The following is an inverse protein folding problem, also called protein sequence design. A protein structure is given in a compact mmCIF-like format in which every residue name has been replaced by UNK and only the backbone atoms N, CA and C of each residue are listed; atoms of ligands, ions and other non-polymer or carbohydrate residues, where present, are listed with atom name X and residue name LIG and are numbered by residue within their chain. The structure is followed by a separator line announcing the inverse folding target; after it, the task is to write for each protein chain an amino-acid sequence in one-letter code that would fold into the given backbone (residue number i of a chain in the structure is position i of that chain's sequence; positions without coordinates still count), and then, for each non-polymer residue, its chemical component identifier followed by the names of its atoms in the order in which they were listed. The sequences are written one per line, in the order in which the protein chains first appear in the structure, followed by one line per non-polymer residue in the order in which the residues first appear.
data_IF_289023008091
#
_entry.id   IF_289023008091
#
_cell.length_a   1.000
_cell.length_b   1.000
_cell.length_c   1.000
_cell.angle_alpha   90.00
_cell.angle_beta   90.00
_cell.angle_gamma   90.00
#
_symmetry.space_group_name_H-M   'P 1'
#
loop_
_entity.id
_entity.type
_entity.pdbx_description
1 polymer ?
#
# COMPACT_ATOMS: atom_id res chain seq x y z
N UNK A 1 -32.54 14.63 14.25
CA UNK A 1 -32.31 13.22 13.91
C UNK A 1 -31.72 12.74 12.39
N UNK A 2 -31.96 14.14 11.78
CA UNK A 2 -31.74 14.39 10.29
C UNK A 2 -29.63 14.91 9.88
N UNK A 3 -29.51 15.30 11.02
CA UNK A 3 -27.88 15.98 11.35
C UNK A 3 -26.99 15.37 11.01
N UNK A 4 -27.42 14.04 11.71
CA UNK A 4 -26.44 12.78 12.20
C UNK A 4 -26.35 12.21 11.29
N UNK A 5 -27.16 11.94 10.01
CA UNK A 5 -27.09 11.73 8.56
C UNK A 5 -26.10 12.01 7.43
N UNK A 6 -26.20 13.64 7.06
CA UNK A 6 -25.25 13.84 6.90
C UNK A 6 -24.08 14.14 6.95
N UNK A 7 -23.64 14.16 8.42
CA UNK A 7 -22.25 14.08 9.13
C UNK A 7 -21.76 12.97 8.66
N UNK A 8 -22.24 11.60 8.86
CA UNK A 8 -21.92 10.33 8.44
C UNK A 8 -21.44 10.49 7.00
N UNK A 9 -22.28 11.08 6.23
CA UNK A 9 -22.35 10.58 4.32
C UNK A 9 -20.90 11.29 4.09
N UNK A 10 -21.16 12.62 4.63
CA UNK A 10 -19.56 13.74 4.30
C UNK A 10 -18.59 12.71 5.10
N UNK A 11 -18.18 11.70 6.42
CA UNK A 11 -17.31 11.29 6.70
C UNK A 11 -17.12 10.26 5.33
N UNK A 12 -18.56 9.29 4.88
CA UNK A 12 -18.21 8.03 4.25
C UNK A 12 -17.54 8.83 2.76
N UNK A 13 -18.16 9.90 2.06
CA UNK A 13 -16.76 10.36 0.96
C UNK A 13 -15.70 10.23 1.03
N UNK A 14 -15.16 11.25 2.44
CA UNK A 14 -13.88 11.78 2.82
C UNK A 14 -13.11 10.00 2.82
N UNK A 15 -13.81 9.35 3.93
CA UNK A 15 -12.76 7.84 3.54
C UNK A 15 -12.80 7.05 2.13
N UNK A 16 -13.40 7.39 1.69
CA UNK A 16 -13.67 7.27 0.05
C UNK A 16 -12.42 7.66 -0.87
N UNK A 17 -12.25 8.98 -0.81
CA UNK A 17 -11.37 10.12 -1.46
C UNK A 17 -10.03 9.36 -0.58
N UNK A 18 -9.55 9.39 0.86
CA UNK A 18 -8.72 9.20 1.33
C UNK A 18 -8.00 7.98 1.12
N UNK A 19 -9.34 6.65 0.69
CA UNK A 19 -8.54 5.53 0.48
C UNK A 19 -8.55 5.19 -1.65
N UNK A 20 -9.05 6.29 -1.77
CA UNK A 20 -8.70 6.34 -3.53
C UNK A 20 -7.37 7.28 -3.91
N UNK A 21 -7.07 7.81 -2.72
CA UNK A 21 -6.21 8.52 -3.60
C UNK A 21 -4.72 7.81 -2.38
N UNK A 22 -4.68 7.25 -1.16
CA UNK A 22 -3.72 6.60 -0.81
C UNK A 22 -3.68 5.14 -2.04
N UNK A 23 -4.43 4.96 -1.83
CA UNK A 23 -4.36 3.51 -3.06
C UNK A 23 -3.74 3.75 -4.61
N UNK A 24 -4.21 5.03 -5.21
CA UNK A 24 -3.37 5.63 -6.41
C UNK A 24 -1.90 5.73 -5.90
N UNK A 25 -1.42 6.52 -5.06
CA UNK A 25 -0.63 6.83 -4.50
C UNK A 25 0.62 5.88 -4.72
N UNK A 26 0.24 4.54 -4.01
CA UNK A 26 1.10 3.52 -4.02
C UNK A 26 0.97 3.28 -5.17
N UNK A 27 0.11 2.73 -5.79
CA UNK A 27 0.40 2.21 -7.56
C UNK A 27 0.61 3.08 -8.16
N UNK A 28 0.98 4.43 -8.21
CA UNK A 28 1.69 5.01 -9.32
C UNK A 28 3.42 5.71 -8.64
N UNK A 29 3.38 5.21 -7.31
CA UNK A 29 5.03 5.04 -6.35
C UNK A 29 5.79 3.44 -6.81
N UNK A 30 4.78 2.35 -6.72
CA UNK A 30 5.27 1.16 -6.63
C UNK A 30 5.02 0.18 -8.08
N UNK A 31 4.83 1.28 -8.92
CA UNK A 31 5.25 0.57 -10.29
C UNK A 31 6.45 0.74 -10.88
N UNK A 32 7.16 1.95 -10.75
CA UNK A 32 9.00 2.19 -11.03
C UNK A 32 9.22 1.20 -9.79
N UNK A 33 8.84 0.79 -8.78
CA UNK A 33 9.57 -0.18 -7.95
C UNK A 33 9.52 -1.30 -7.97
N UNK A 34 8.58 -1.97 -8.74
CA UNK A 34 8.35 -3.51 -9.24
C UNK A 34 8.56 -3.68 -10.72
N UNK A 35 9.09 -2.29 -11.60
CA UNK A 35 9.62 -2.24 -12.89
C UNK A 35 11.06 -2.23 -13.08
N UNK A 36 11.51 -1.90 -11.59
CA UNK A 36 13.18 -1.53 -11.80
C UNK A 36 13.83 -2.53 -11.52
N UNK A 37 13.01 -3.10 -11.48
CA UNK A 37 13.97 -5.20 -11.67
C UNK A 37 15.42 -5.58 -11.06
N UNK A 38 15.64 -6.54 -11.03
CA UNK A 38 17.27 -6.79 -10.49
C UNK A 38 18.15 -5.65 -10.16
N UNK A 39 18.29 -4.71 -10.91
CA UNK A 39 19.43 -3.64 -9.69
C UNK A 39 18.69 -2.76 -8.81
N UNK A 40 17.36 -2.84 -8.69
CA UNK A 40 16.41 -1.68 -7.69
C UNK A 40 16.26 -2.51 -6.47
N UNK A 41 15.57 -3.83 -6.91
CA UNK A 41 15.65 -4.89 -5.78
C UNK A 41 16.10 -4.97 -4.58
N UNK A 42 17.55 -5.42 -4.71
CA UNK A 42 18.78 -5.71 -3.52
C UNK A 42 18.97 -4.18 -2.24
N UNK A 43 18.82 -3.21 -3.02
CA UNK A 43 18.56 -1.48 -2.56
C UNK A 43 17.23 -1.48 -1.91
N UNK A 44 16.48 -1.68 -2.31
CA UNK A 44 15.25 -1.94 -1.56
C UNK A 44 14.99 -3.11 -0.51
N UNK A 45 15.63 -4.50 -0.82
CA UNK A 45 15.46 -5.08 0.44
C UNK A 45 16.98 -4.92 1.77
N UNK A 46 17.55 -4.09 1.35
CA UNK A 46 19.05 -3.67 2.47
C UNK A 46 17.80 -3.30 3.84
N UNK A 47 17.05 -2.43 3.42
CA UNK A 47 16.25 -2.33 4.47
C UNK A 47 15.66 -3.31 5.63
N UNK A 48 15.80 -4.38 5.03
CA UNK A 48 15.47 -5.67 6.16
C UNK A 48 16.48 -6.01 7.14
N UNK A 49 17.76 -5.77 6.67
CA UNK A 49 19.22 -5.36 7.60
C UNK A 49 18.99 -4.93 8.68
N UNK A 50 18.32 -4.01 8.56
CA UNK A 50 17.80 -3.03 10.14
C UNK A 50 17.22 -4.13 10.96
N UNK A 51 16.51 -5.12 10.70
CA UNK A 51 16.08 -6.00 11.07
C UNK A 51 16.77 -7.58 11.54
N UNK A 52 17.99 -7.18 11.17
CA UNK A 52 18.36 -8.44 11.64
C UNK A 52 18.91 -9.60 10.49
N UNK A 53 18.30 -9.23 9.27
CA UNK A 53 18.13 -10.17 8.53
C UNK A 53 19.32 -9.58 7.50
N UNK A 54 20.38 -10.03 6.87
CA UNK A 54 21.60 -9.75 6.39
C UNK A 54 21.44 -10.72 5.06
N UNK A 55 20.61 -11.40 4.25
CA UNK A 55 20.48 -12.48 3.43
C UNK A 55 19.49 -12.34 2.99
N UNK A 56 19.20 -12.35 1.48
CA UNK A 56 18.25 -12.25 0.45
C UNK A 56 17.56 -11.33 0.17
N UNK A 57 18.56 -9.85 -0.18
CA UNK A 57 18.14 -8.46 -0.08
C UNK A 57 17.11 -8.37 -1.48
N UNK A 58 17.64 -8.90 -2.56
CA UNK A 58 16.39 -9.30 -3.46
C UNK A 58 15.75 -9.85 -3.77
N UNK A 59 15.33 -10.99 -2.79
CA UNK A 59 14.08 -11.29 -2.53
C UNK A 59 12.99 -10.10 -1.64
N UNK A 60 13.87 -10.01 -0.58
CA UNK A 60 12.91 -9.13 0.03
C UNK A 60 12.64 -7.91 -0.37
N UNK A 61 13.78 -7.27 -0.86
CA UNK A 61 12.96 -6.17 -2.10
C UNK A 61 11.96 -6.23 -3.04
N UNK A 62 12.25 -7.22 -3.79
CA UNK A 62 10.65 -7.73 -4.81
C UNK A 62 9.87 -8.00 -3.94
N UNK A 63 9.40 -9.00 -3.00
CA UNK A 63 8.60 -8.73 -2.04
C UNK A 63 7.71 -7.70 -1.54
N UNK A 64 9.01 -6.33 -0.97
CA UNK A 64 8.33 -5.16 -0.61
C UNK A 64 7.82 -4.26 -1.76
N UNK A 65 8.68 -4.27 -2.97
CA UNK A 65 7.97 -3.77 -4.58
C UNK A 65 6.36 -4.49 -4.63
N UNK A 66 6.60 -5.46 -4.34
CA UNK A 66 5.39 -6.27 -4.64
C UNK A 66 4.14 -5.80 -3.66
N UNK A 67 4.05 -6.00 -2.22
CA UNK A 67 3.71 -5.84 -1.23
C UNK A 67 3.08 -4.41 -1.84
N UNK A 68 4.11 -3.04 -2.01
CA UNK A 68 3.89 -1.75 -2.58
C UNK A 68 2.82 -1.34 -3.63
N UNK A 69 2.91 -2.29 -4.48
CA UNK A 69 1.95 -1.70 -6.01
C UNK A 69 0.95 -2.93 -5.67
N UNK A 70 0.39 -4.02 -5.02
CA UNK A 70 -0.56 -4.86 -5.21
C UNK A 70 -1.16 -4.53 -3.66
N UNK A 71 -0.32 -3.73 -3.02
CA UNK A 71 -0.82 -2.90 -1.91
C UNK A 71 -1.82 -2.20 -1.99
N UNK A 72 -1.39 -1.33 -2.89
CA UNK A 72 -2.10 -0.19 -3.21
C UNK A 72 -3.27 -0.54 -4.13
N UNK A 73 -3.40 -1.35 -4.95
CA UNK A 73 -4.60 -2.02 -5.77
C UNK A 73 -5.50 -2.37 -4.85
N UNK A 74 -4.85 -3.42 -3.63
CA UNK A 74 -5.96 -3.51 -2.86
C UNK A 74 -6.61 -2.74 -1.85
N UNK A 75 -5.92 -1.57 -1.54
CA UNK A 75 -6.22 -0.17 -1.20
C UNK A 75 -7.43 0.70 -1.43
N UNK A 76 -6.77 0.69 -3.38
CA UNK A 76 -7.94 1.30 -3.90
C UNK A 76 -9.00 0.55 -4.19
N UNK A 77 -8.90 -0.77 -4.31
CA UNK A 77 -10.45 -1.31 -4.66
C UNK A 77 -11.05 -1.37 -3.59
N UNK A 78 -10.73 -1.50 -2.37
CA UNK A 78 -11.40 -1.69 -0.64
C UNK A 78 -11.80 -2.92 -0.61
N UNK A 79 -10.86 -4.33 -1.19
CA UNK A 79 -11.48 -5.51 -1.18
C UNK A 79 -11.32 -6.43 0.31
N UNK A 80 -10.45 -5.93 0.86
CA UNK A 80 -10.40 -6.38 2.47
C UNK A 80 -10.10 -5.56 3.29
N UNK A 81 -10.48 -4.08 3.27
CA UNK A 81 -10.56 -3.40 4.61
C UNK A 81 -11.46 -3.57 5.38
N UNK A 82 -12.52 -4.57 5.30
CA UNK A 82 -13.67 -4.75 6.26
C UNK A 82 -13.54 -5.88 6.88
N UNK A 83 -12.77 -6.73 6.86
CA UNK A 83 -12.30 -8.03 7.66
C UNK A 83 -10.87 -7.88 8.43
N UNK A 84 -10.39 -6.80 8.07
CA UNK A 84 -9.35 -6.55 8.92
C UNK A 84 -9.14 -5.18 10.22
N UNK A 85 -10.80 -4.78 9.85
CA UNK A 85 -11.14 -4.10 11.19
C UNK A 85 -11.79 -4.40 12.37
N UNK A 86 -10.79 -5.24 13.34
CA UNK A 86 -11.36 -5.62 14.66
C UNK A 86 -10.92 -4.83 15.51
#
# INVERSE_FOLDING_TARGET
MAKKNAQKYYADIGLLILRLGLGAMFIVHGWPKISGGAPLWPELGEAVSFCGIKFGFMFWGFMAACSEFFGGIFIALGIVFRPFCF
#
